data_IF_058034081524
#
_entry.id   IF_058034081524
#
_cell.length_a   1.000
_cell.length_b   1.000
_cell.length_c   1.000
_cell.angle_alpha   90.00
_cell.angle_beta   90.00
_cell.angle_gamma   90.00
#
_symmetry.space_group_name_H-M   'P 1'
#
loop_
_entity.id
_entity.type
_entity.pdbx_description
1 polymer ?
#
# COMPACT_ATOMS: atom_id res chain seq x y z
N UNK A 1 1.75 -28.60 36.18
CA UNK A 1 3.05 -28.95 36.17
C UNK A 1 3.59 -29.01 36.95
N UNK A 2 4.77 -29.73 37.55
CA UNK A 2 5.86 -29.78 37.93
C UNK A 2 6.55 -28.68 37.39
N UNK A 3 7.95 -27.96 37.15
CA UNK A 3 8.77 -26.90 37.00
C UNK A 3 9.69 -27.80 36.04
N UNK A 4 10.19 -29.24 36.75
CA UNK A 4 10.83 -29.81 35.50
C UNK A 4 10.25 -30.30 34.10
N UNK A 5 9.24 -30.96 34.56
CA UNK A 5 7.94 -31.38 33.41
C UNK A 5 7.49 -30.56 32.45
N UNK A 6 7.58 -28.73 32.54
CA UNK A 6 7.75 -27.25 31.81
C UNK A 6 9.08 -27.57 31.00
N UNK A 7 10.38 -27.93 31.58
CA UNK A 7 11.73 -27.61 30.98
C UNK A 7 11.65 -28.97 30.11
N UNK A 8 11.49 -29.92 30.60
CA UNK A 8 12.00 -31.60 29.59
C UNK A 8 10.76 -31.35 28.47
N UNK A 9 9.51 -30.60 28.14
CA UNK A 9 9.24 -30.27 27.22
C UNK A 9 9.70 -29.16 26.14
N UNK A 10 10.00 -27.70 26.59
CA UNK A 10 10.78 -27.11 26.11
C UNK A 10 12.14 -27.58 25.74
N UNK A 11 12.49 -28.41 26.23
CA UNK A 11 14.07 -29.01 25.81
C UNK A 11 13.73 -29.94 24.89
N UNK A 12 12.61 -30.87 24.70
CA UNK A 12 11.81 -31.74 23.88
C UNK A 12 11.39 -30.78 22.16
N UNK A 13 10.65 -29.81 22.05
CA UNK A 13 10.83 -29.05 21.70
C UNK A 13 11.48 -28.26 20.63
N UNK A 14 12.45 -27.94 21.71
CA UNK A 14 13.50 -27.36 20.17
C UNK A 14 14.08 -28.54 19.74
N UNK A 15 14.63 -29.17 20.45
CA UNK A 15 14.79 -30.74 19.71
C UNK A 15 14.42 -31.21 18.47
N UNK A 16 12.94 -30.77 18.41
CA UNK A 16 12.39 -31.65 17.36
C UNK A 16 12.61 -30.63 15.93
N UNK A 17 13.16 -31.18 14.96
CA UNK A 17 12.94 -30.54 13.90
C UNK A 17 11.45 -29.79 13.15
N UNK A 18 11.48 -28.66 13.06
CA UNK A 18 10.43 -28.28 12.92
C UNK A 18 10.12 -28.83 10.97
N UNK A 19 8.83 -28.24 10.53
CA UNK A 19 8.56 -28.23 9.51
C UNK A 19 8.38 -27.00 8.14
N UNK A 20 9.05 -26.23 8.97
CA UNK A 20 8.93 -24.64 8.54
C UNK A 20 10.65 -24.75 8.69
N UNK A 21 11.28 -24.22 6.87
CA UNK A 21 12.63 -23.42 6.59
C UNK A 21 12.45 -21.97 7.10
N UNK A 22 11.44 -21.50 6.65
CA UNK A 22 11.33 -20.09 6.94
C UNK A 22 9.68 -19.42 7.17
N UNK A 23 9.07 -19.46 8.29
CA UNK A 23 7.99 -19.00 8.71
C UNK A 23 7.42 -17.73 8.51
N UNK A 24 8.02 -16.81 7.80
CA UNK A 24 8.73 -15.58 7.75
C UNK A 24 7.77 -15.31 6.33
N UNK A 25 7.60 -16.39 5.69
CA UNK A 25 7.64 -16.22 4.08
C UNK A 25 6.30 -16.70 3.86
N UNK A 26 5.54 -17.14 5.22
CA UNK A 26 4.28 -17.11 5.05
C UNK A 26 3.26 -15.82 5.78
N UNK A 27 3.87 -15.13 6.66
CA UNK A 27 2.96 -13.98 7.09
C UNK A 27 2.72 -12.55 6.19
N UNK A 28 1.40 -12.52 6.67
CA UNK A 28 0.58 -11.40 5.78
C UNK A 28 1.55 -10.20 5.64
N UNK A 29 2.47 -9.85 6.59
CA UNK A 29 4.09 -9.09 6.01
C UNK A 29 4.74 -8.96 5.60
N UNK A 30 4.71 -10.49 4.61
CA UNK A 30 6.16 -10.66 3.70
C UNK A 30 5.56 -9.89 2.09
N UNK A 31 6.70 -9.44 1.87
CA UNK A 31 6.58 -8.85 0.62
C UNK A 31 7.66 -9.77 -0.45
N UNK A 32 7.29 -10.49 -1.00
CA UNK A 32 7.51 -11.26 -2.35
C UNK A 32 8.33 -10.41 -3.83
N UNK A 33 9.96 -10.63 -3.97
CA UNK A 33 10.16 -10.03 -4.90
C UNK A 33 9.95 -10.04 -6.35
N UNK A 34 8.75 -10.99 -6.32
CA UNK A 34 7.62 -10.73 -7.35
C UNK A 34 6.73 -10.84 -7.12
N UNK A 35 5.65 -10.47 -8.06
CA UNK A 35 4.06 -10.35 -7.78
C UNK A 35 3.67 -11.54 -9.32
N UNK A 36 3.20 -12.15 -8.93
CA UNK A 36 2.74 -13.07 -10.12
C UNK A 36 1.54 -12.76 -10.14
N UNK A 37 0.99 -12.92 -11.96
CA UNK A 37 -0.51 -12.73 -12.69
C UNK A 37 -0.94 -11.01 -12.05
N UNK A 38 -0.05 -10.53 -12.13
CA UNK A 38 -0.09 -8.60 -11.84
C UNK A 38 0.39 -8.19 -12.96
N UNK A 39 1.06 -8.59 -13.95
CA UNK A 39 2.48 -7.97 -15.14
C UNK A 39 1.18 -6.65 -15.85
N UNK A 40 0.35 -7.22 -16.16
CA UNK A 40 -1.12 -6.22 -16.68
C UNK A 40 -0.74 -4.91 -15.94
N UNK A 41 -0.96 -5.32 -14.55
CA UNK A 41 -1.57 -4.06 -13.48
C UNK A 41 -0.33 -3.42 -13.08
N UNK A 42 1.13 -4.31 -13.07
CA UNK A 42 2.22 -3.46 -12.82
C UNK A 42 2.60 -2.68 -14.05
N UNK A 43 2.43 -2.95 -15.13
CA UNK A 43 2.60 -2.37 -16.81
C UNK A 43 1.63 -0.97 -16.50
N UNK A 44 0.50 -1.22 -16.10
CA UNK A 44 -0.60 0.24 -16.47
C UNK A 44 -0.39 1.09 -15.64
N UNK A 45 0.05 0.41 -14.21
CA UNK A 45 0.16 1.75 -12.82
C UNK A 45 1.82 2.12 -13.30
N UNK A 46 2.70 1.28 -14.32
CA UNK A 46 3.94 2.06 -14.50
C UNK A 46 3.72 2.83 -15.54
N UNK A 47 2.95 2.78 -16.37
CA UNK A 47 2.62 3.41 -17.82
C UNK A 47 2.17 5.21 -17.13
N UNK A 48 1.21 4.84 -16.37
CA UNK A 48 0.49 6.38 -15.54
C UNK A 48 1.70 6.89 -14.87
N UNK A 49 2.43 6.37 -13.81
CA UNK A 49 3.22 6.94 -13.22
C UNK A 49 4.57 7.18 -14.19
N UNK A 50 5.06 6.75 -15.09
CA UNK A 50 6.02 7.20 -15.72
C UNK A 50 6.49 8.91 -16.05
N UNK A 51 5.63 9.37 -16.40
CA UNK A 51 5.50 10.57 -16.42
C UNK A 51 6.09 11.48 -15.55
N UNK A 52 6.38 11.02 -13.85
CA UNK A 52 7.42 11.40 -13.12
C UNK A 52 8.85 11.82 -13.54
N UNK A 53 9.29 10.50 -14.14
CA UNK A 53 10.89 10.69 -14.75
C UNK A 53 11.05 11.70 -15.55
N UNK A 54 9.79 12.39 -16.77
CA UNK A 54 10.30 13.53 -17.09
C UNK A 54 9.85 15.09 -16.55
N UNK A 55 9.74 14.84 -15.11
CA UNK A 55 9.38 15.87 -14.15
C UNK A 55 8.06 16.33 -14.93
N UNK A 56 7.64 15.22 -15.24
CA UNK A 56 5.72 15.91 -15.28
C UNK A 56 4.89 15.53 -14.64
N UNK A 57 3.89 16.14 -14.00
CA UNK A 57 2.81 15.46 -13.11
C UNK A 57 1.60 14.18 -13.41
N UNK A 58 1.97 13.04 -12.89
CA UNK A 58 1.37 12.00 -13.86
C UNK A 58 -0.37 12.45 -13.23
N UNK A 59 -1.30 11.54 -14.20
CA UNK A 59 -2.63 11.88 -13.62
C UNK A 59 -2.77 11.06 -12.22
N UNK A 60 -3.44 11.32 -11.43
CA UNK A 60 -4.00 10.70 -10.38
C UNK A 60 -4.46 9.44 -10.70
N UNK A 61 -4.60 9.13 -9.39
CA UNK A 61 -4.71 7.20 -10.14
C UNK A 61 -5.88 6.49 -8.82
N UNK A 62 -6.73 6.32 -9.17
CA UNK A 62 -7.21 5.31 -7.94
C UNK A 62 -7.39 3.45 -8.26
N UNK A 63 -6.63 2.91 -7.34
CA UNK A 63 -6.51 1.71 -7.21
C UNK A 63 -7.42 0.69 -6.69
N UNK A 64 -8.46 -0.37 -6.93
CA UNK A 64 -9.57 -0.55 -6.08
C UNK A 64 -9.04 -2.33 -6.48
N UNK A 65 -10.45 -2.55 -5.18
CA UNK A 65 -10.17 -4.54 -5.32
C UNK A 65 -10.50 -5.03 -4.07
N UNK A 66 -10.53 -6.40 -4.17
CA UNK A 66 -11.07 -6.65 -2.79
C UNK A 66 -9.69 -6.97 -1.92
N UNK A 67 -9.57 -7.25 -0.56
CA UNK A 67 -8.64 -7.33 0.29
C UNK A 67 -7.75 -8.47 -0.72
N UNK A 68 -6.37 -8.55 -0.12
CA UNK A 68 -5.77 -9.38 -0.58
C UNK A 68 -5.39 -9.59 -2.53
N UNK A 69 -5.95 -9.05 -2.84
CA UNK A 69 -5.84 -8.82 -4.65
C UNK A 69 -4.61 -8.21 -4.72
N UNK A 70 -3.76 -7.67 -4.16
CA UNK A 70 -2.54 -7.24 -4.60
C UNK A 70 -1.74 -6.04 -4.52
N UNK A 71 -2.76 -4.94 -4.52
CA UNK A 71 -3.23 -3.60 -5.40
C UNK A 71 -1.75 -3.17 -4.32
N UNK A 72 -1.89 -2.80 -2.68
CA UNK A 72 -0.51 -2.16 -2.36
C UNK A 72 0.78 -3.13 -2.74
N UNK A 73 0.94 -4.15 -2.81
CA UNK A 73 2.06 -4.60 -3.37
C UNK A 73 2.54 -4.23 -4.17
N UNK A 74 1.78 -4.19 -5.40
CA UNK A 74 1.46 -3.67 -6.92
C UNK A 74 2.21 -2.29 -6.67
N UNK A 75 1.83 -1.72 -6.19
CA UNK A 75 1.62 -0.18 -5.98
C UNK A 75 3.55 0.37 -5.53
N UNK A 76 3.71 -0.24 -4.37
CA UNK A 76 5.20 -0.36 -3.62
C UNK A 76 5.95 -0.88 -4.60
N UNK A 77 5.91 -2.22 -5.63
CA UNK A 77 7.20 -2.53 -6.33
C UNK A 77 7.13 -1.52 -7.19
N UNK A 78 5.81 -0.98 -7.99
CA UNK A 78 6.24 -0.18 -9.18
C UNK A 78 6.68 1.71 -8.44
N UNK A 79 6.83 1.94 -7.61
CA UNK A 79 6.56 3.33 -6.70
C UNK A 79 8.55 2.88 -6.57
N UNK A 80 8.72 1.82 -5.89
CA UNK A 80 10.63 1.62 -5.52
C UNK A 80 10.95 1.28 -7.09
N UNK A 81 10.79 1.31 -8.08
CA UNK A 81 11.26 0.93 -9.22
C UNK A 81 11.70 2.42 -9.47
N UNK A 82 10.29 2.94 -9.88
CA UNK A 82 10.37 4.65 -10.11
C UNK A 82 11.47 5.04 -8.85
N UNK A 83 11.50 5.49 -8.25
CA UNK A 83 12.60 5.64 -7.29
C UNK A 83 13.73 5.45 -7.63
N UNK A 84 14.18 4.11 -7.36
CA UNK A 84 15.55 3.30 -8.22
C UNK A 84 15.93 4.33 -9.33
N UNK A 85 15.40 4.46 -10.15
CA UNK A 85 15.47 5.19 -11.99
C UNK A 85 15.77 6.61 -11.65
N UNK A 86 14.61 7.11 -11.01
CA UNK A 86 14.68 9.25 -10.85
C UNK A 86 16.11 9.46 -9.64
N UNK A 87 16.46 8.33 -8.54
CA UNK A 87 17.90 8.65 -7.98
C UNK A 87 19.28 7.96 -8.94
N UNK A 88 19.26 7.32 -9.91
CA UNK A 88 19.68 7.12 -10.62
C UNK A 88 20.39 8.33 -11.87
N UNK A 89 19.30 9.50 -12.14
CA UNK A 89 19.18 10.41 -13.11
C UNK A 89 18.54 11.61 -12.41
N UNK A 90 18.79 11.89 -10.87
CA UNK A 90 18.74 13.07 -10.28
C UNK A 90 17.56 13.71 -10.55
N UNK A 91 16.77 12.81 -10.23
CA UNK A 91 15.38 13.78 -11.31
C UNK A 91 14.79 13.58 -9.56
N UNK A 92 14.03 15.31 -9.07
CA UNK A 92 13.42 15.37 -8.31
C UNK A 92 11.77 14.81 -7.51
N UNK A 93 12.18 13.46 -7.76
CA UNK A 93 10.82 12.62 -7.05
C UNK A 93 10.80 12.68 -5.37
N UNK A 94 9.92 12.76 -5.03
CA UNK A 94 9.31 12.54 -3.78
C UNK A 94 8.54 11.83 -3.45
N UNK A 95 8.16 10.79 -2.54
CA UNK A 95 7.38 10.18 -2.65
C UNK A 95 6.47 9.40 -0.77
N UNK A 96 5.65 9.83 -1.09
CA UNK A 96 4.99 9.35 0.43
C UNK A 96 3.94 8.46 0.70
N UNK A 97 3.83 7.51 1.83
CA UNK A 97 2.89 6.71 1.87
C UNK A 97 2.53 6.62 3.43
N UNK A 98 0.74 6.88 3.16
CA UNK A 98 0.14 6.91 4.89
C UNK A 98 -0.70 5.60 4.15
N UNK A 99 -0.79 4.90 5.39
CA UNK A 99 -1.50 3.85 5.65
C UNK A 99 -2.81 4.45 6.31
N UNK A 100 -4.10 4.90 5.69
CA UNK A 100 -5.26 5.43 6.53
C UNK A 100 -5.68 4.75 7.59
N UNK A 101 -6.07 3.62 7.75
CA UNK A 101 -6.43 2.93 8.68
C UNK A 101 -5.66 2.93 10.33
N UNK A 102 -4.38 3.24 10.23
CA UNK A 102 -3.33 3.50 11.22
C UNK A 102 -3.93 4.43 12.64
N UNK A 103 -4.18 4.32 13.44
CA UNK A 103 -5.41 4.75 14.13
C UNK A 103 -4.01 6.27 15.00
N UNK A 104 -3.35 6.50 15.03
CA UNK A 104 -2.31 7.32 15.34
C UNK A 104 -2.01 8.37 14.26
N UNK A 105 -2.40 7.97 12.81
CA UNK A 105 -1.70 9.01 11.50
C UNK A 105 -2.85 9.39 11.38
N UNK A 106 -3.86 8.95 11.22
CA UNK A 106 -5.17 9.22 10.61
C UNK A 106 -6.37 9.31 11.27
N UNK A 107 -6.47 10.05 12.18
CA UNK A 107 -7.99 10.11 13.24
C UNK A 107 -8.28 11.58 12.42
N UNK A 108 -7.75 12.39 12.28
CA UNK A 108 -8.24 13.60 12.04
C UNK A 108 -7.49 14.31 11.01
N UNK A 109 -8.12 14.87 10.13
CA UNK A 109 -7.33 16.26 8.85
C UNK A 109 -5.69 16.96 9.37
N UNK A 110 -5.67 17.32 10.55
CA UNK A 110 -4.87 17.94 11.40
C UNK A 110 -3.73 17.03 11.30
N UNK A 111 -3.94 15.59 11.88
CA UNK A 111 -2.80 15.08 12.41
C UNK A 111 -1.99 14.10 10.84
N UNK A 112 -3.14 13.76 9.92
CA UNK A 112 -2.62 13.48 8.87
C UNK A 112 -1.97 14.62 7.95
N UNK A 113 -1.94 16.04 7.44
CA UNK A 113 -1.30 16.63 7.09
C UNK A 113 -0.17 17.23 7.92
N UNK A 114 0.05 17.28 9.21
CA UNK A 114 0.94 17.32 10.25
C UNK A 114 2.28 16.15 9.79
N UNK A 115 1.69 14.75 10.00
CA UNK A 115 2.24 13.61 9.50
C UNK A 115 3.15 13.66 8.28
N UNK A 116 1.85 13.97 7.11
CA UNK A 116 2.85 14.29 5.72
C UNK A 116 4.17 15.38 5.78
N UNK A 117 3.83 16.61 6.68
CA UNK A 117 4.91 17.65 6.83
C UNK A 117 6.29 17.20 7.22
N UNK A 118 5.92 16.05 8.78
CA UNK A 118 7.01 15.64 9.59
C UNK A 118 7.59 14.33 8.22
N UNK A 119 6.91 13.79 7.56
CA UNK A 119 7.85 13.15 6.21
C UNK A 119 8.43 13.82 5.48
N UNK A 120 8.02 14.74 5.27
CA UNK A 120 8.66 15.86 4.24
C UNK A 120 10.01 16.67 5.19
N UNK A 121 10.26 16.66 6.16
CA UNK A 121 11.29 16.70 7.16
C UNK A 121 11.16 17.55 7.79
N UNK A 122 9.93 18.23 8.10
CA UNK A 122 9.29 19.41 8.81
C UNK A 122 8.98 19.25 10.33
N UNK A 123 9.53 19.61 11.54
CA UNK A 123 8.41 18.97 12.42
C UNK A 123 7.79 19.62 13.03
N UNK A 124 5.92 19.60 12.64
CA UNK A 124 4.60 19.98 13.13
C UNK A 124 4.86 19.42 14.24
N UNK A 125 4.48 19.95 15.37
CA UNK A 125 3.64 19.58 16.90
C UNK A 125 2.63 18.64 15.84
N UNK A 126 2.13 17.72 16.99
CA UNK A 126 1.09 16.24 16.62
C UNK A 126 -0.37 17.37 17.04
N UNK A 127 -0.50 18.17 17.93
CA UNK A 127 -1.67 19.08 18.25
C UNK A 127 -0.92 20.69 18.65
N UNK A 128 -2.17 21.05 18.55
CA UNK A 128 -1.78 23.10 19.10
C UNK A 128 -2.45 24.12 18.37
N UNK A 129 -1.72 23.63 17.17
CA UNK A 129 -1.61 24.42 16.00
C UNK A 129 -3.15 24.64 15.41
N UNK A 130 -3.86 25.93 14.53
CA UNK A 130 -5.15 25.94 13.68
C UNK A 130 -4.60 25.15 12.63
N UNK A 131 -5.96 24.32 12.46
CA UNK A 131 -5.48 23.15 11.13
C UNK A 131 -5.13 23.90 9.84
N UNK A 132 -5.74 25.68 9.55
CA UNK A 132 -5.20 26.16 8.78
C UNK A 132 -3.82 26.32 8.85
N UNK A 133 -3.31 26.99 9.45
CA UNK A 133 -1.58 26.98 10.02
C UNK A 133 -1.07 25.87 9.42
N UNK A 134 -1.58 24.75 9.74
CA UNK A 134 -0.91 23.27 9.71
C UNK A 134 -1.02 23.11 8.06
N UNK A 135 -1.88 23.47 7.30
CA UNK A 135 -2.05 23.26 5.65
C UNK A 135 -1.15 24.68 5.31
N UNK A 136 -0.89 25.60 5.49
CA UNK A 136 -0.24 26.79 5.23
C UNK A 136 1.11 26.20 5.23
N UNK A 137 2.01 25.71 6.56
CA UNK A 137 2.95 25.13 6.59
C UNK A 137 3.17 23.99 5.50
N UNK A 138 2.52 22.63 5.36
CA UNK A 138 2.52 21.76 4.35
C UNK A 138 2.64 22.03 3.31
N UNK A 139 1.77 23.07 2.72
CA UNK A 139 2.49 23.95 1.23
C UNK A 139 3.42 24.71 1.16
N UNK A 140 3.56 25.14 2.41
CA UNK A 140 5.01 25.75 1.77
C UNK A 140 6.29 25.09 2.06
N UNK A 141 6.30 23.62 3.20
CA UNK A 141 7.22 22.55 2.57
C UNK A 141 7.17 22.06 1.08
N UNK A 142 5.89 21.58 0.89
CA UNK A 142 5.46 20.75 -0.81
C UNK A 142 6.63 22.10 -1.25
N UNK A 143 5.81 23.18 -1.48
CA UNK A 143 6.53 24.12 -2.85
C UNK A 143 7.65 24.79 -2.20
N UNK A 144 8.43 24.25 -1.62
CA UNK A 144 9.85 24.84 -1.42
C UNK A 144 11.05 24.37 -2.06
N UNK A 145 11.17 23.52 -2.94
CA UNK A 145 12.07 23.38 -4.33
C UNK A 145 11.04 22.69 -5.47
N UNK A 146 11.17 23.03 -6.59
CA UNK A 146 10.76 22.22 -7.99
C UNK A 146 10.90 20.68 -7.66
N UNK A 147 9.63 19.90 -7.41
CA UNK A 147 9.63 18.62 -7.52
C UNK A 147 8.45 18.32 -7.75
N UNK A 148 8.93 16.90 -8.44
CA UNK A 148 7.32 15.96 -8.05
C UNK A 148 6.96 15.37 -6.65
N UNK A 149 5.51 15.08 -6.09
CA UNK A 149 5.41 14.31 -5.08
C UNK A 149 4.36 13.78 -5.40
N UNK A 150 4.76 12.21 -5.19
CA UNK A 150 4.21 11.02 -5.02
C UNK A 150 3.12 10.59 -3.94
N UNK A 151 2.01 10.77 -3.61
CA UNK A 151 1.26 10.66 -2.38
C UNK A 151 0.40 9.48 -2.55
N UNK A 152 1.10 8.39 -1.79
CA UNK A 152 0.13 7.03 -2.32
C UNK A 152 -0.74 6.70 -0.55
N UNK A 153 -2.14 6.87 -0.82
CA UNK A 153 -3.16 7.13 0.21
C UNK A 153 -3.74 5.63 -0.02
N UNK A 154 -2.99 4.52 0.92
CA UNK A 154 -3.54 3.33 0.82
C UNK A 154 -4.99 3.19 2.89
N UNK A 155 -5.68 2.32 2.14
CA UNK A 155 -7.03 2.10 2.48
C UNK A 155 -7.66 3.45 2.75
N UNK A 156 -7.73 4.37 1.81
CA UNK A 156 -8.22 5.76 1.69
C UNK A 156 -9.66 5.33 1.68
N UNK A 157 -10.52 4.69 1.74
CA UNK A 157 -12.03 4.40 2.13
C UNK A 157 -11.91 4.99 3.39
N UNK A 158 -11.15 4.54 4.33
CA UNK A 158 -11.20 4.67 5.85
C UNK A 158 -10.76 6.33 6.37
N UNK A 159 -10.18 6.97 5.35
CA UNK A 159 -9.96 8.30 5.59
C UNK A 159 -10.82 9.34 5.30
N UNK A 160 -11.76 9.03 4.03
CA UNK A 160 -13.19 9.50 3.75
C UNK A 160 -14.41 9.43 5.03
N UNK A 161 -14.44 8.28 5.23
CA UNK A 161 -15.37 7.78 6.59
C UNK A 161 -15.23 8.72 7.65
N UNK A 162 -13.51 9.29 7.59
CA UNK A 162 -13.26 10.11 8.97
C UNK A 162 -13.43 11.82 9.11
N UNK A 163 -12.97 11.85 7.34
CA UNK A 163 -12.67 13.47 7.29
C UNK A 163 -13.73 14.38 6.25
N UNK A 164 -15.48 13.29 5.71
CA UNK A 164 -16.01 13.94 5.23
C UNK A 164 -15.48 14.17 3.68
N UNK A 165 -15.07 13.78 3.66
CA UNK A 165 -14.14 14.22 1.65
C UNK A 165 -13.24 15.61 1.73
N UNK A 166 -13.14 16.55 2.82
CA UNK A 166 -12.73 17.75 3.02
C UNK A 166 -11.15 17.96 2.48
N UNK A 167 -10.57 16.49 3.75
CA UNK A 167 -8.86 16.95 2.87
C UNK A 167 -8.90 15.64 1.28
N UNK A 168 -9.24 14.75 1.65
CA UNK A 168 -9.99 14.28 -0.33
C UNK A 168 -9.58 15.65 -1.34
N UNK A 169 -10.43 16.33 -1.11
CA UNK A 169 -10.66 18.02 -2.10
C UNK A 169 -9.95 18.99 -1.32
N UNK A 170 -9.20 18.99 -0.34
CA UNK A 170 -7.98 19.99 0.00
C UNK A 170 -6.80 19.24 -1.08
N UNK A 171 -6.27 18.05 -0.66
CA UNK A 171 -5.26 17.39 -1.66
C UNK A 171 -5.30 17.33 -2.67
N UNK A 172 -6.70 16.75 -3.60
CA UNK A 172 -6.43 16.96 -4.91
C UNK A 172 -6.70 18.58 -5.91
N UNK A 173 -6.94 19.68 -5.23
CA UNK A 173 -6.69 21.14 -4.76
C UNK A 173 -5.76 21.27 -5.41
N UNK A 174 -4.61 21.05 -4.31
CA UNK A 174 -3.45 22.03 -3.89
C UNK A 174 -2.55 22.02 -4.77
N UNK A 175 -2.00 21.50 -6.32
CA UNK A 175 -2.00 22.09 -7.26
C UNK A 175 -2.18 23.43 -7.89
N UNK A 176 -3.38 23.97 -7.65
CA UNK A 176 -3.78 25.01 -7.69
C UNK A 176 -3.00 26.67 -6.96
N UNK A 177 -2.38 25.83 -5.43
CA UNK A 177 -1.77 26.68 -4.71
C UNK A 177 -0.27 27.09 -5.22
N UNK A 178 0.10 25.39 -5.48
CA UNK A 178 1.67 25.57 -6.02
C UNK A 178 2.44 26.11 -6.96
N UNK A 179 3.22 26.46 -6.76
CA UNK A 179 4.10 27.27 -7.89
C UNK A 179 5.68 26.80 -8.01
N UNK A 180 6.34 25.75 -7.72
CA UNK A 180 7.16 24.93 -8.27
C UNK A 180 7.07 23.04 -8.04
N UNK A 181 6.62 22.93 -7.23
CA UNK A 181 6.21 21.65 -7.13
C UNK A 181 4.85 21.21 -7.43
N UNK A 182 4.73 20.11 -7.66
CA UNK A 182 3.47 19.32 -8.46
C UNK A 182 3.26 17.67 -7.43
N UNK A 183 1.70 17.86 -7.19
CA UNK A 183 1.74 16.97 -6.18
C UNK A 183 0.67 15.65 -7.50
N UNK A 184 1.01 14.57 -7.09
CA UNK A 184 0.21 13.16 -7.78
C UNK A 184 -0.73 12.57 -6.91
N UNK A 185 -1.68 11.95 -6.48
CA UNK A 185 -2.00 10.58 -5.83
C UNK A 185 -1.87 9.63 -6.28
N UNK A 186 -2.27 8.79 -5.64
CA UNK A 186 -2.30 7.71 -5.88
C UNK A 186 -3.50 6.92 -4.52
N UNK A 187 -4.36 6.66 -4.69
CA UNK A 187 -5.86 6.50 -3.97
C UNK A 187 -5.68 4.52 -3.95
N UNK A 188 -5.57 3.94 -2.71
CA UNK A 188 -5.60 2.40 -2.43
C UNK A 188 -7.03 2.34 -2.17
N UNK A 189 -8.37 1.75 -2.20
CA UNK A 189 -9.30 1.02 -1.63
C UNK A 189 -9.33 -0.15 -1.72
N UNK A 190 -10.29 -0.52 -0.69
CA UNK A 190 -10.64 -2.27 -0.86
C UNK A 190 -12.20 -2.37 -0.98
N UNK A 191 -12.72 -1.52 -0.90
CA UNK A 191 -14.06 -0.75 -1.45
C UNK A 191 -14.43 -0.61 -3.24
N UNK A 192 -15.02 -1.07 -3.89
CA UNK A 192 -15.41 -0.94 -5.36
C UNK A 192 -16.38 -0.05 -5.27
N UNK A 193 -17.07 0.19 -4.72
CA UNK A 193 -17.95 1.63 -4.77
C UNK A 193 -17.68 2.54 -3.40
N UNK A 194 -16.58 2.99 -3.09
CA UNK A 194 -16.03 4.21 -2.44
C UNK A 194 -15.99 5.09 -3.23
N UNK A 195 -16.11 4.97 -4.60
CA UNK A 195 -15.68 6.54 -5.71
C UNK A 195 -17.65 6.68 -5.84
N UNK A 196 -18.07 6.00 -5.45
CA UNK A 196 -19.99 6.56 -5.38
C UNK A 196 -20.28 7.08 -4.59
N UNK A 197 -19.57 7.13 -3.42
CA UNK A 197 -19.65 7.97 -1.90
C UNK A 197 -19.42 9.43 -2.07
N UNK A 198 -18.00 9.45 -2.92
CA UNK A 198 -17.18 10.83 -2.99
C UNK A 198 -18.28 11.74 -3.24
N UNK A 199 -18.15 12.89 -2.98
CA UNK A 199 -17.85 14.17 -3.21
C UNK A 199 -17.59 14.38 -4.75
N UNK A 200 -19.02 14.66 -6.08
CA UNK A 200 -18.69 14.61 -7.27
C UNK A 200 -17.27 15.47 -7.83
N UNK A 201 -16.47 16.52 -7.19
CA UNK A 201 -15.61 17.54 -7.55
C UNK A 201 -14.19 16.36 -7.27
N UNK A 202 -14.30 15.66 -5.64
CA UNK A 202 -13.69 14.90 -5.23
C UNK A 202 -13.22 13.77 -6.30
N UNK A 203 -14.09 13.10 -6.57
CA UNK A 203 -14.57 11.70 -7.41
C UNK A 203 -13.84 12.14 -8.69
N UNK A 204 -13.98 13.32 -9.56
CA UNK A 204 -13.77 13.21 -11.00
C UNK A 204 -11.96 14.06 -10.64
N UNK A 205 -11.39 14.65 -9.94
CA UNK A 205 -9.77 14.74 -9.50
C UNK A 205 -9.06 13.82 -8.94
N UNK A 206 -9.83 12.72 -8.64
CA UNK A 206 -9.04 11.80 -7.64
C UNK A 206 -8.98 10.41 -8.48
N UNK A 207 -10.33 10.13 -9.65
CA UNK A 207 -10.18 8.83 -10.69
C UNK A 207 -9.84 9.66 -11.45
N UNK A 208 -8.57 10.30 -12.25
CA UNK A 208 -8.22 10.74 -13.26
C UNK A 208 -7.91 9.48 -14.20
N UNK A 209 -7.38 8.30 -13.58
CA UNK A 209 -7.36 7.00 -13.93
C UNK A 209 -7.83 5.65 -13.15
N UNK A 210 -8.69 5.13 -13.26
CA UNK A 210 -8.93 4.38 -12.38
C UNK A 210 -8.48 2.53 -12.84
N UNK A 211 -8.28 1.56 -11.98
CA UNK A 211 -7.57 0.33 -12.14
C UNK A 211 -8.04 -1.13 -10.76
N UNK A 212 -8.91 -1.66 -11.67
CA UNK A 212 -9.23 -2.74 -10.91
C UNK A 212 -8.56 -3.69 -10.56
N UNK A 213 -8.32 -3.92 -9.24
CA UNK A 213 -7.82 -5.53 -9.38
C UNK A 213 -8.75 -6.92 -9.36
N UNK A 214 -8.91 -7.95 -9.58
CA UNK A 214 -9.51 -8.57 -9.81
C UNK A 214 -9.24 -9.62 -8.83
N UNK A 215 -9.83 -10.24 -8.00
CA UNK A 215 -9.11 -11.32 -6.79
C UNK A 215 -8.71 -12.06 -7.93
N UNK A 216 -7.72 -12.83 -6.83
CA UNK A 216 -7.14 -13.92 -7.36
C UNK A 216 -8.27 -15.17 -7.56
N UNK A 217 -8.02 -16.42 -9.37
CA UNK A 217 -8.15 -17.54 -9.56
C UNK A 217 -7.58 -18.62 -8.73
N UNK A 218 -8.26 -19.63 -8.47
CA UNK A 218 -7.72 -21.05 -8.37
C UNK A 218 -6.34 -21.41 -8.82
N UNK A 219 -5.97 -21.26 -9.42
CA UNK A 219 -4.72 -21.75 -10.42
C UNK A 219 -3.46 -20.70 -10.07
N UNK A 220 -3.97 -19.20 -10.22
CA UNK A 220 -3.75 -18.21 -9.39
C UNK A 220 -2.92 -18.26 -7.88
N UNK A 221 -3.65 -18.38 -7.11
CA UNK A 221 -3.71 -18.61 -5.81
C UNK A 221 -2.49 -20.30 -5.54
N UNK A 222 -2.97 -21.16 -6.51
CA UNK A 222 -1.63 -22.34 -6.33
C UNK A 222 -0.01 -22.03 -6.64
N UNK A 223 -0.11 -21.44 -7.53
CA UNK A 223 0.97 -20.63 -8.03
C UNK A 223 1.55 -20.06 -6.86
N UNK A 224 0.73 -18.87 -6.84
CA UNK A 224 1.59 -17.87 -5.24
C UNK A 224 1.66 -18.76 -3.94
N UNK A 225 1.28 -19.66 -3.70
CA UNK A 225 1.18 -20.72 -2.94
C UNK A 225 2.34 -21.96 -3.27
N UNK A 226 2.60 -22.14 -3.95
CA UNK A 226 3.50 -22.98 -4.20
C UNK A 226 4.73 -22.37 -4.04
N UNK A 227 4.76 -21.08 -4.58
CA UNK A 227 6.39 -20.29 -4.39
C UNK A 227 7.00 -19.56 -3.03
N UNK A 228 5.41 -19.39 -2.20
CA UNK A 228 5.73 -19.19 -0.74
C UNK A 228 5.73 -20.16 0.11
N UNK A 229 5.32 -21.75 -0.36
CA UNK A 229 5.47 -23.06 0.04
C UNK A 229 6.97 -23.15 -0.57
N UNK A 230 7.46 -23.61 -1.27
CA UNK A 230 8.81 -23.85 -0.94
C UNK A 230 9.25 -23.10 -0.74
N UNK A 231 9.66 -21.42 0.17
CA UNK A 231 10.50 -20.30 0.65
C UNK A 231 10.08 -21.31 2.61
N UNK A 232 9.17 -21.41 2.87
CA UNK A 232 8.60 -21.71 3.97
C UNK A 232 8.60 -23.26 4.69
N UNK A 233 8.85 -24.03 3.51
CA UNK A 233 8.35 -25.52 4.30
C UNK A 233 9.75 -26.33 3.89
N UNK A 234 10.33 -27.18 4.95
CA UNK A 234 11.23 -28.28 4.38
C UNK A 234 10.85 -29.24 3.39
N UNK A 235 11.07 -29.76 2.61
CA UNK A 235 10.84 -30.77 1.51
C UNK A 235 10.34 -32.06 1.58
N UNK A 236 9.44 -32.34 1.79
CA UNK A 236 8.24 -33.76 2.17
C UNK A 236 7.18 -33.00 3.03
N UNK A 237 7.31 -31.81 3.38
CA UNK A 237 6.65 -31.36 5.01
C UNK A 237 5.17 -31.16 4.55
N UNK A 238 4.96 -30.81 3.18
CA UNK A 238 3.00 -30.72 2.69
C UNK A 238 2.77 -32.49 2.13
N UNK A 239 1.74 -32.40 2.47
CA UNK A 239 1.23 -33.61 1.66
C UNK A 239 0.61 -33.40 0.67
N UNK A 240 0.87 -34.70 -0.54
CA UNK A 240 0.38 -33.96 -1.99
C UNK A 240 -1.09 -33.31 -2.31
N UNK A 241 -1.82 -32.59 -2.91
CA UNK A 241 -2.65 -32.15 -2.95
C UNK A 241 -3.51 -30.72 -2.38
N UNK A 242 -2.49 -30.73 -0.71
CA UNK A 242 -2.43 -29.69 0.16
C UNK A 242 -2.78 -28.05 -0.17
N UNK A 243 -1.85 -27.94 -1.10
CA UNK A 243 -1.49 -26.06 -2.10
C UNK A 243 -3.29 -26.28 -2.88
N UNK A 244 -3.69 -27.26 -3.49
CA UNK A 244 -4.38 -27.57 -4.43
C UNK A 244 -5.89 -26.83 -3.92
N UNK A 245 -5.87 -27.70 -2.91
CA UNK A 245 -7.06 -27.48 -1.40
C UNK A 245 -7.35 -26.39 -1.07
N UNK A 246 -6.38 -25.73 -1.10
CA UNK A 246 -6.18 -24.49 0.02
C UNK A 246 -6.08 -23.57 -1.03
N UNK A 247 -5.69 -23.53 -2.40
CA UNK A 247 -6.04 -22.57 -3.37
C UNK A 247 -7.37 -22.52 -3.90
N UNK A 248 -8.03 -23.50 -3.68
CA UNK A 248 -9.58 -23.98 -4.68
C UNK A 248 -10.59 -23.02 -3.30
N UNK A 249 -10.44 -23.68 -2.03
CA UNK A 249 -10.92 -23.07 -0.96
C UNK A 249 -10.68 -21.42 -1.15
N UNK A 250 -9.76 -20.72 -1.19
CA UNK A 250 -9.58 -19.64 -0.59
C UNK A 250 -10.19 -19.16 -2.17
N UNK A 251 -10.11 -19.01 -3.27
CA UNK A 251 -10.74 -18.74 -4.43
C UNK A 251 -11.91 -18.56 -4.18
N UNK A 252 -12.66 -19.90 -3.99
CA UNK A 252 -14.13 -19.88 -3.86
C UNK A 252 -14.72 -18.67 -2.93
N UNK A 253 -14.05 -18.45 -1.38
CA UNK A 253 -14.51 -18.05 -0.39
C UNK A 253 -14.10 -16.42 -0.81
N UNK A 254 -13.14 -15.56 -1.11
CA UNK A 254 -12.84 -14.83 -0.64
C UNK A 254 -11.17 -14.43 -2.48
N UNK A 255 -10.76 -15.12 -3.36
CA UNK A 255 -9.41 -14.72 -3.91
C UNK A 255 -8.57 -13.41 -2.85
N UNK A 256 -8.49 -13.87 -1.82
CA UNK A 256 -7.42 -13.17 -1.14
C UNK A 256 -6.19 -14.12 -0.58
N UNK A 257 -5.20 -13.87 -1.45
CA UNK A 257 -3.66 -14.31 -1.43
C UNK A 257 -3.12 -14.52 0.23
N UNK A 258 -3.24 -13.53 1.25
CA UNK A 258 -2.86 -13.43 2.17
C UNK A 258 -3.65 -14.45 3.03
N UNK A 259 -4.97 -15.06 2.60
CA UNK A 259 -5.40 -15.81 3.84
C UNK A 259 -5.50 -17.10 3.30
N UNK A 260 -5.20 -17.59 1.95
CA UNK A 260 -4.83 -18.86 1.47
C UNK A 260 -3.87 -19.43 1.74
#
# INVERSE_FOLDING_TARGET
MPEKALDNFFNEFIERKGIFLEKKALQSSYTPDSIPHREEQISQVANILAPCLRRERPSNLFVYGKTGSGKTLTIKHVVEGLKRVAQSKSIPLETLYLNCKLKKVADTEYRLIAQLARDLGQPIPATGLPTDEVYSFFYKILDSMPRIVLLILDEIDQLAEKTNDQLLYNLTRVNAELKQAQLALVGISNDPKFTSHLDPRVKSSLSEEELVFPPYNALQLQEILHQRASLAFHKCALAEGVIEKCAAYAAREHGDARRA
#
